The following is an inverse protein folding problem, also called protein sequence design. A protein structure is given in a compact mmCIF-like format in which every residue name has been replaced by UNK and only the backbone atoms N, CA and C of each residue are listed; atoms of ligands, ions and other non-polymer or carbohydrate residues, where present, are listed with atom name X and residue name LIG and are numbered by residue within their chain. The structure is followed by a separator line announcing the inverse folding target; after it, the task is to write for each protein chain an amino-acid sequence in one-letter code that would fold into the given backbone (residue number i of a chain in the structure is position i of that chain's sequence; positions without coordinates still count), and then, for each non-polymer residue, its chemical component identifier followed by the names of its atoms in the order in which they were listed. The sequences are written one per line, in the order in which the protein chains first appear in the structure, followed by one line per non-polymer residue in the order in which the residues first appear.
data_IF_316691388842
#
_entry.id   IF_316691388842
#
_cell.length_a   1.000
_cell.length_b   1.000
_cell.length_c   1.000
_cell.angle_alpha   90.00
_cell.angle_beta   90.00
_cell.angle_gamma   90.00
#
_symmetry.space_group_name_H-M   'P 1'
#
loop_
_entity.id
_entity.type
_entity.pdbx_description
1 polymer ?
#
# COMPACT_ATOMS: atom_id res chain seq x y z
N UNK A 1 21.16 17.62 53.81
CA UNK A 1 21.08 18.58 52.39
C UNK A 1 20.49 17.86 51.15
N UNK A 2 19.01 18.44 51.39
CA UNK A 2 18.06 18.59 50.39
C UNK A 2 17.05 19.66 50.52
N UNK A 3 17.82 20.77 49.58
CA UNK A 3 17.05 21.79 49.38
C UNK A 3 17.57 22.22 47.94
N UNK A 4 16.34 22.17 46.56
CA UNK A 4 15.42 23.33 46.29
C UNK A 4 14.72 22.62 45.01
N UNK A 5 13.50 23.41 44.91
CA UNK A 5 12.50 23.31 44.17
C UNK A 5 12.51 24.44 43.58
N UNK A 6 13.34 24.14 42.28
CA UNK A 6 13.26 25.45 41.55
C UNK A 6 13.56 25.08 39.57
N UNK A 7 11.91 24.52 39.42
CA UNK A 7 11.56 24.66 38.09
C UNK A 7 10.85 26.42 37.56
N UNK A 8 11.60 27.45 37.53
CA UNK A 8 11.22 28.06 36.42
C UNK A 8 11.23 27.41 35.02
N UNK A 9 10.07 26.71 34.75
CA UNK A 9 9.71 26.87 33.20
C UNK A 9 8.75 27.88 32.54
N UNK A 10 9.54 28.97 31.67
CA UNK A 10 9.01 30.24 31.52
C UNK A 10 8.76 29.65 30.04
N UNK A 11 7.36 29.01 30.53
CA UNK A 11 6.68 28.53 29.05
C UNK A 11 5.66 29.45 28.43
N UNK A 12 6.38 29.83 27.22
CA UNK A 12 5.44 30.93 26.15
C UNK A 12 3.97 31.30 26.48
N UNK A 13 3.83 32.48 27.46
CA UNK A 13 2.53 33.16 28.02
C UNK A 13 1.90 33.67 26.90
N UNK A 14 2.32 34.51 25.77
CA UNK A 14 1.67 35.38 25.35
C UNK A 14 0.19 35.06 24.43
N UNK A 15 0.67 33.74 24.22
CA UNK A 15 -0.75 33.25 23.04
C UNK A 15 -2.25 32.34 23.86
N UNK A 16 -2.25 32.17 25.24
CA UNK A 16 -2.88 31.90 26.45
C UNK A 16 -3.83 33.39 26.89
N UNK A 17 -2.36 34.15 26.68
CA UNK A 17 -3.29 35.87 27.13
C UNK A 17 -4.15 36.56 25.79
N UNK A 18 -4.01 36.18 24.59
CA UNK A 18 -4.56 36.63 23.35
C UNK A 18 -5.84 36.10 23.89
N UNK A 19 -6.03 34.67 23.78
CA UNK A 19 -6.91 33.70 24.15
C UNK A 19 -8.23 33.89 25.07
N UNK A 20 -7.64 34.13 25.92
CA UNK A 20 -8.20 34.58 27.72
C UNK A 20 -9.14 36.16 27.28
N UNK A 21 -7.96 36.85 26.25
CA UNK A 21 -8.81 37.99 26.12
C UNK A 21 -9.81 37.97 24.92
N UNK A 22 -9.67 37.38 23.82
CA UNK A 22 -10.74 36.78 22.62
C UNK A 22 -12.11 36.61 23.25
N UNK A 23 -11.86 35.38 24.30
CA UNK A 23 -12.97 35.03 25.10
C UNK A 23 -13.60 36.02 25.85
N UNK A 24 -13.12 37.15 26.86
CA UNK A 24 -13.21 37.59 27.27
C UNK A 24 -14.02 37.16 29.51
N UNK A 25 -13.93 38.19 29.68
CA UNK A 25 -14.59 37.44 31.76
C UNK A 25 -15.49 36.89 31.07
N UNK A 26 -16.50 35.40 31.71
CA UNK A 26 -17.16 34.54 31.32
C UNK A 26 -17.65 34.49 29.77
N UNK A 27 -16.84 34.44 28.82
CA UNK A 27 -17.31 34.86 27.45
C UNK A 27 -18.01 35.79 26.66
N UNK A 28 -17.76 37.16 27.77
CA UNK A 28 -18.74 38.31 27.41
C UNK A 28 -18.14 38.73 26.22
N UNK A 29 -17.10 38.98 25.46
CA UNK A 29 -16.99 39.09 24.10
C UNK A 29 -17.04 38.43 23.13
N UNK A 30 -16.92 37.26 22.97
CA UNK A 30 -17.12 36.33 22.07
C UNK A 30 -19.05 36.37 22.10
N UNK A 31 -19.54 36.28 23.45
CA UNK A 31 -21.31 36.61 23.06
C UNK A 31 -21.00 37.93 22.07
N UNK A 32 -20.85 38.96 22.71
CA UNK A 32 -21.10 40.37 21.96
C UNK A 32 -20.74 40.07 20.48
N UNK A 33 -19.42 39.37 20.05
CA UNK A 33 -19.84 39.18 18.69
C UNK A 33 -21.01 38.40 18.10
N UNK A 34 -21.00 37.18 18.50
CA UNK A 34 -22.23 36.42 18.10
C UNK A 34 -23.65 37.21 18.13
N UNK A 35 -23.93 37.87 19.13
CA UNK A 35 -24.74 39.22 19.25
C UNK A 35 -25.36 40.10 18.08
N UNK A 36 -24.05 40.64 17.36
CA UNK A 36 -23.80 41.81 16.84
C UNK A 36 -23.60 41.50 15.36
N UNK A 37 -23.00 40.10 15.26
CA UNK A 37 -22.51 39.65 13.69
C UNK A 37 -23.48 38.46 13.14
N UNK A 38 -24.34 38.24 14.09
CA UNK A 38 -25.09 36.69 14.12
C UNK A 38 -24.10 35.44 13.36
N UNK A 39 -23.08 35.40 14.04
CA UNK A 39 -21.89 34.13 13.49
C UNK A 39 -22.05 33.45 14.76
N UNK A 40 -21.50 32.41 14.55
CA UNK A 40 -21.37 31.26 15.61
C UNK A 40 -19.34 31.59 15.73
N UNK A 41 -18.67 31.70 17.19
CA UNK A 41 -17.38 32.11 16.80
C UNK A 41 -16.81 31.35 18.44
N UNK A 42 -15.93 30.63 18.19
CA UNK A 42 -15.44 29.45 18.87
C UNK A 42 -14.02 29.00 18.88
N UNK A 43 -13.22 28.59 20.02
CA UNK A 43 -12.16 28.70 19.59
C UNK A 43 -12.10 26.72 19.78
N UNK A 44 -10.52 26.52 18.79
CA UNK A 44 -10.22 25.14 18.70
C UNK A 44 -9.19 24.92 18.87
N UNK A 45 -8.77 23.95 19.21
CA UNK A 45 -7.45 23.23 19.56
C UNK A 45 -6.74 23.33 17.00
N UNK A 46 -5.29 23.91 17.33
CA UNK A 46 -4.92 23.30 16.24
C UNK A 46 -4.81 22.04 15.58
N UNK A 47 -5.45 21.68 13.99
CA UNK A 47 -5.01 20.23 14.19
C UNK A 47 -3.23 19.40 14.48
N UNK A 48 -2.75 19.91 14.11
CA UNK A 48 -1.40 19.63 13.66
C UNK A 48 -0.19 20.06 14.70
N UNK A 49 -0.49 21.37 15.58
CA UNK A 49 0.10 21.45 16.45
C UNK A 49 -0.30 21.90 18.10
N UNK A 50 0.93 21.79 19.00
CA UNK A 50 -0.16 22.17 20.13
C UNK A 50 -0.03 23.78 21.17
N UNK A 51 0.55 23.99 19.99
CA UNK A 51 0.87 25.61 20.83
C UNK A 51 0.20 26.92 19.94
N UNK A 52 -0.54 26.48 19.06
CA UNK A 52 -1.66 27.21 18.19
C UNK A 52 -2.71 27.19 18.63
N UNK A 53 -3.31 27.71 18.39
CA UNK A 53 -5.34 27.82 18.93
C UNK A 53 -5.44 28.40 17.70
N UNK A 54 -7.11 28.09 17.29
CA UNK A 54 -7.65 28.61 15.62
C UNK A 54 -9.16 29.19 16.55
N UNK A 55 -9.55 30.13 16.23
CA UNK A 55 -10.61 31.40 16.32
C UNK A 55 -11.51 30.90 14.89
N UNK A 56 -12.51 29.66 15.38
CA UNK A 56 -13.22 29.32 13.94
C UNK A 56 -14.66 30.50 14.00
N UNK A 57 -15.27 31.16 12.72
CA UNK A 57 -15.90 32.31 12.92
C UNK A 57 -17.04 31.31 11.31
N UNK A 58 -18.22 30.79 11.94
CA UNK A 58 -18.93 30.35 10.83
C UNK A 58 -20.42 31.25 10.75
N UNK A 59 -21.10 32.03 9.42
CA UNK A 59 -21.38 32.80 8.96
C UNK A 59 -22.23 33.03 8.19
N UNK A 60 -22.40 33.87 7.54
CA UNK A 60 -22.44 34.81 5.83
C UNK A 60 -21.26 34.88 6.11
N UNK A 61 -20.62 35.65 4.91
CA UNK A 61 -19.12 36.74 4.19
C UNK A 61 -19.95 37.35 5.06
N UNK A 62 -20.41 38.52 4.93
CA UNK A 62 -20.53 40.10 5.55
C UNK A 62 -20.71 39.92 6.71
N UNK A 63 -21.17 39.21 7.40
CA UNK A 63 -21.33 38.23 8.82
C UNK A 63 -19.90 38.34 9.26
N UNK A 64 -19.40 37.30 8.81
CA UNK A 64 -17.80 36.91 9.01
C UNK A 64 -16.86 38.10 8.91
N UNK A 65 -17.14 39.01 7.89
CA UNK A 65 -16.45 40.30 7.93
C UNK A 65 -16.40 41.58 8.85
N UNK A 66 -17.66 41.22 9.72
CA UNK A 66 -18.10 41.97 10.33
C UNK A 66 -17.59 42.43 11.56
N UNK A 67 -17.07 40.53 12.31
CA UNK A 67 -16.55 39.63 13.30
C UNK A 67 -15.17 39.85 13.04
N UNK A 68 -14.57 40.07 11.53
CA UNK A 68 -13.69 40.01 11.95
C UNK A 68 -12.64 41.15 12.28
N UNK A 69 -13.65 42.49 11.69
CA UNK A 69 -13.67 43.90 12.12
C UNK A 69 -13.73 44.28 13.54
N UNK A 70 -14.76 43.24 14.51
CA UNK A 70 -14.55 43.95 15.58
C UNK A 70 -13.76 42.77 15.99
N UNK A 71 -12.93 41.89 16.47
CA UNK A 71 -11.95 41.00 16.28
C UNK A 71 -10.48 41.94 16.26
N UNK A 72 -9.92 42.91 15.15
CA UNK A 72 -9.32 43.60 14.42
C UNK A 72 -9.15 45.07 15.54
N UNK A 73 -10.84 45.16 15.90
CA UNK A 73 -10.39 46.72 16.53
C UNK A 73 -10.09 46.21 17.88
N UNK A 74 -10.66 45.30 18.35
CA UNK A 74 -10.12 45.16 20.28
C UNK A 74 -8.91 44.57 20.28
N UNK A 75 -7.86 43.84 18.83
CA UNK A 75 -6.57 43.55 18.60
C UNK A 75 -5.58 43.66 17.73
N UNK A 76 -5.22 45.23 17.50
CA UNK A 76 -5.44 45.95 16.56
C UNK A 76 -3.67 45.51 16.12
N UNK A 77 -3.29 45.25 15.05
CA UNK A 77 -1.73 44.74 13.90
C UNK A 77 -0.76 45.40 15.33
N UNK A 78 -0.51 46.87 15.39
CA UNK A 78 0.38 47.18 15.98
C UNK A 78 0.53 46.46 17.15
N UNK A 79 -0.19 46.26 18.34
CA UNK A 79 -0.30 45.84 19.33
C UNK A 79 -0.03 43.93 19.90
N UNK A 80 -0.73 43.37 18.75
CA UNK A 80 -0.78 42.08 18.64
C UNK A 80 -0.46 41.76 17.58
N UNK A 81 0.81 41.52 16.83
CA UNK A 81 1.64 41.62 15.50
C UNK A 81 1.14 39.79 15.05
N UNK A 82 1.19 38.95 16.29
CA UNK A 82 1.02 37.57 16.15
C UNK A 82 -0.53 37.23 16.06
N UNK A 83 -0.80 37.81 16.39
CA UNK A 83 -2.43 37.66 15.64
C UNK A 83 -2.68 37.97 14.50
N UNK A 84 -2.90 36.53 13.53
CA UNK A 84 -2.90 36.33 12.06
C UNK A 84 -5.03 36.73 12.07
N UNK A 85 -5.35 37.17 11.06
CA UNK A 85 -6.97 36.47 10.92
C UNK A 85 -6.93 36.25 9.17
N UNK A 86 -5.95 35.85 8.32
CA UNK A 86 -5.91 34.66 7.63
C UNK A 86 -6.74 33.75 7.60
N UNK A 87 -7.71 33.44 6.49
CA UNK A 87 -8.21 32.03 6.93
C UNK A 87 -7.68 31.38 6.47
N UNK A 88 -7.08 30.32 7.57
CA UNK A 88 -6.75 28.98 7.68
C UNK A 88 -7.75 28.05 6.92
N UNK A 89 -7.14 27.25 5.72
CA UNK A 89 -7.54 25.99 5.43
C UNK A 89 -7.16 25.27 5.77
N UNK A 90 -8.25 24.16 6.43
CA UNK A 90 -7.70 22.97 6.71
C UNK A 90 -7.49 21.45 5.77
N UNK A 91 -7.25 21.45 4.91
CA UNK A 91 -7.41 19.96 4.29
C UNK A 91 -7.48 19.04 4.89
N UNK A 92 -8.57 18.42 5.82
CA UNK A 92 -8.50 17.37 6.16
C UNK A 92 -8.47 16.29 5.26
N UNK A 93 -7.03 15.68 4.88
CA UNK A 93 -7.12 14.70 3.85
C UNK A 93 -8.47 13.35 4.72
N UNK A 94 -9.81 13.80 4.69
CA UNK A 94 -9.88 12.18 4.47
C UNK A 94 -10.40 11.51 3.49
N UNK A 95 -9.16 11.31 2.64
CA UNK A 95 -9.05 9.95 2.03
C UNK A 95 -9.41 8.84 3.14
N UNK A 96 -10.98 8.30 3.00
CA UNK A 96 -10.50 7.26 3.79
C UNK A 96 -8.95 6.34 3.43
N UNK A 97 -8.91 5.44 4.43
CA UNK A 97 -7.13 4.71 3.90
C UNK A 97 -7.50 4.16 2.81
N UNK A 98 -6.96 4.38 1.76
CA UNK A 98 -7.15 3.19 0.63
C UNK A 98 -6.57 2.08 1.09
N UNK A 99 -7.31 1.41 1.39
CA UNK A 99 -6.76 -0.14 1.44
C UNK A 99 -6.52 -0.84 0.20
N UNK A 100 -5.29 -0.94 0.21
CA UNK A 100 -4.55 -1.51 -1.30
C UNK A 100 -5.60 -2.78 -1.47
N UNK A 101 -6.02 -3.42 -0.79
CA UNK A 101 -6.86 -4.89 -1.32
C UNK A 101 -7.84 -4.79 -1.96
N UNK A 102 -8.51 -3.60 -2.00
CA UNK A 102 -9.85 -3.58 -2.51
C UNK A 102 -9.85 -2.97 -3.83
N UNK A 103 -8.19 -2.61 -4.13
CA UNK A 103 -8.15 -2.43 -5.76
C UNK A 103 -7.54 -3.21 -6.49
N UNK A 104 -7.18 -4.14 -5.64
CA UNK A 104 -6.40 -5.63 -6.10
C UNK A 104 -6.91 -6.64 -7.15
N UNK A 105 -6.10 -6.42 -8.32
CA UNK A 105 -7.00 -7.91 -8.57
C UNK A 105 -6.88 -9.23 -7.95
N UNK A 106 -7.69 -10.11 -8.41
CA UNK A 106 -7.80 -11.64 -7.97
C UNK A 106 -7.67 -12.85 -9.36
N UNK A 107 -7.12 -13.88 -9.23
CA UNK A 107 -7.67 -14.91 -9.48
C UNK A 107 -9.10 -15.56 -9.64
N UNK A 108 -9.62 -16.12 -10.63
CA UNK A 108 -10.96 -16.06 -10.05
C UNK A 108 -10.87 -17.75 -9.62
N UNK A 109 -11.16 -18.32 -8.65
CA UNK A 109 -11.82 -19.48 -8.34
C UNK A 109 -12.63 -20.45 -8.88
N UNK A 110 -12.01 -21.77 -8.65
CA UNK A 110 -12.72 -22.77 -9.62
C UNK A 110 -12.66 -22.71 -11.18
N UNK A 111 -11.88 -21.71 -11.66
CA UNK A 111 -11.54 -21.50 -13.31
C UNK A 111 -10.25 -21.75 -13.41
N UNK A 112 -9.43 -22.20 -14.58
CA UNK A 112 -8.30 -21.56 -15.19
C UNK A 112 -7.88 -20.56 -15.53
N UNK A 113 -7.38 -19.58 -14.75
CA UNK A 113 -7.00 -18.46 -15.10
C UNK A 113 -5.79 -18.36 -16.24
N UNK A 114 -6.59 -17.70 -17.61
CA UNK A 114 -5.24 -17.17 -18.45
C UNK A 114 -4.03 -16.21 -17.67
N UNK A 115 -2.83 -16.83 -17.51
CA UNK A 115 -1.76 -15.92 -17.14
C UNK A 115 -0.77 -15.72 -17.58
N UNK A 116 0.04 -14.33 -17.20
CA UNK A 116 1.47 -14.47 -17.68
C UNK A 116 2.15 -14.43 -15.94
N UNK A 117 3.24 -14.88 -16.54
CA UNK A 117 4.60 -14.55 -15.00
C UNK A 117 5.00 -13.47 -15.42
N UNK A 118 4.67 -11.87 -14.47
CA UNK A 118 5.60 -11.23 -14.39
C UNK A 118 6.81 -10.67 -13.75
N UNK A 119 6.27 -11.21 -12.82
CA UNK A 119 8.16 -11.81 -11.75
C UNK A 119 8.24 -12.78 -11.60
N UNK A 120 9.09 -13.21 -11.19
CA UNK A 120 9.93 -14.47 -10.45
C UNK A 120 10.42 -13.93 -9.36
N UNK A 121 10.47 -14.82 -7.76
CA UNK A 121 11.28 -14.47 -6.90
C UNK A 121 11.86 -15.68 -6.38
N UNK A 122 10.89 -16.76 -6.23
CA UNK A 122 11.67 -18.16 -6.39
C UNK A 122 10.78 -19.29 -7.35
N UNK A 123 11.35 -20.33 -7.66
CA UNK A 123 9.89 -21.47 -8.07
C UNK A 123 9.36 -21.96 -7.64
N UNK A 124 8.60 -21.33 -6.42
CA UNK A 124 7.92 -21.20 -5.87
C UNK A 124 6.89 -20.08 -5.18
N UNK A 125 7.31 -18.58 -5.45
CA UNK A 125 7.08 -17.64 -4.97
C UNK A 125 7.21 -16.77 -6.20
N UNK A 126 5.69 -16.01 -6.47
CA UNK A 126 5.96 -15.34 -8.14
C UNK A 126 5.02 -14.41 -8.25
N UNK A 127 4.88 -13.68 -9.31
CA UNK A 127 3.95 -12.62 -9.50
C UNK A 127 3.14 -12.96 -10.83
N UNK A 128 1.96 -13.18 -11.00
CA UNK A 128 0.95 -13.55 -12.27
C UNK A 128 0.55 -12.24 -13.06
N UNK A 129 0.19 -12.04 -13.51
CA UNK A 129 -0.93 -10.94 -14.71
C UNK A 129 -1.89 -11.68 -15.37
N UNK A 130 -2.93 -10.99 -15.75
CA UNK A 130 -3.86 -11.95 -16.44
C UNK A 130 -4.31 -10.81 -17.70
N UNK A 131 -3.98 -11.42 -18.84
CA UNK A 131 -3.53 -10.69 -20.00
C UNK A 131 -5.07 -10.65 -20.56
N UNK A 132 -6.09 -11.34 -20.12
CA UNK A 132 -7.51 -11.39 -21.01
C UNK A 132 -8.44 -10.08 -20.21
N UNK A 133 -8.05 -9.96 -19.02
CA UNK A 133 -8.56 -8.99 -18.12
C UNK A 133 -9.09 -7.60 -18.89
N UNK A 134 -9.55 -6.84 -18.29
CA UNK A 134 -10.20 -5.74 -19.09
C UNK A 134 -9.40 -4.87 -19.13
N UNK A 135 -8.61 -4.74 -18.04
CA UNK A 135 -7.88 -3.54 -17.40
C UNK A 135 -6.75 -3.84 -17.99
N UNK A 136 -6.27 -4.77 -18.66
CA UNK A 136 -4.84 -5.21 -18.62
C UNK A 136 -3.98 -4.05 -19.91
N UNK A 137 -4.34 -3.53 -20.69
CA UNK A 137 -4.48 -2.99 -22.11
C UNK A 137 -4.36 -1.45 -21.37
N UNK A 138 -4.84 -1.02 -20.43
CA UNK A 138 -4.91 0.08 -19.63
C UNK A 138 -3.47 0.44 -18.81
N UNK A 139 -2.45 -0.71 -18.48
CA UNK A 139 -1.60 -0.39 -17.80
C UNK A 139 -0.34 -0.01 -18.52
N UNK A 140 -0.39 0.05 -19.75
CA UNK A 140 0.88 0.37 -20.96
C UNK A 140 0.11 1.93 -20.48
N UNK A 141 -0.74 2.38 -21.05
CA UNK A 141 -1.76 3.82 -20.97
C UNK A 141 -1.03 4.23 -19.90
N UNK A 142 -1.32 3.89 -18.35
CA UNK A 142 -1.16 3.69 -16.72
C UNK A 142 0.63 4.50 -17.24
N UNK A 143 1.13 3.68 -17.21
CA UNK A 143 2.99 3.85 -17.13
C UNK A 143 3.46 4.78 -18.07
N UNK A 144 2.58 4.73 -19.44
CA UNK A 144 3.49 5.96 -20.08
C UNK A 144 2.77 7.52 -20.01
N UNK A 145 1.60 7.89 -18.64
CA UNK A 145 1.30 8.77 -18.11
C UNK A 145 2.25 9.09 -16.93
N UNK A 146 2.22 8.26 -16.52
CA UNK A 146 3.01 8.21 -14.92
C UNK A 146 4.55 8.67 -15.23
N UNK A 147 5.10 7.64 -16.35
CA UNK A 147 6.52 8.42 -16.90
C UNK A 147 6.51 9.72 -17.35
N UNK A 148 5.49 10.48 -17.97
CA UNK A 148 5.39 11.66 -18.74
C UNK A 148 5.09 12.70 -17.17
N UNK A 149 4.54 12.33 -15.85
CA UNK A 149 4.23 13.08 -15.02
C UNK A 149 5.46 13.40 -14.32
N UNK A 150 5.44 12.04 -13.67
CA UNK A 150 6.47 11.64 -12.59
C UNK A 150 8.37 12.07 -13.31
N UNK A 151 8.37 11.78 -14.33
CA UNK A 151 9.98 12.45 -15.05
C UNK A 151 9.82 14.12 -14.83
N UNK A 152 9.31 14.97 -14.23
CA UNK A 152 9.37 16.39 -14.04
C UNK A 152 9.70 16.71 -12.69
N UNK A 153 10.70 17.68 -12.62
CA UNK A 153 11.01 18.50 -11.15
C UNK A 153 10.17 18.61 -10.29
N UNK A 154 8.78 18.83 -10.43
CA UNK A 154 7.33 19.02 -9.46
C UNK A 154 6.74 17.89 -8.89
N UNK A 155 7.38 16.93 -9.17
CA UNK A 155 6.64 15.82 -8.31
C UNK A 155 6.83 15.36 -6.83
N UNK A 156 5.73 15.98 -5.86
CA UNK A 156 5.53 16.19 -4.82
C UNK A 156 5.95 14.74 -3.70
N UNK A 157 7.09 14.71 -3.47
CA UNK A 157 8.08 13.61 -2.46
C UNK A 157 6.90 12.88 -1.34
N UNK A 158 7.17 11.88 -1.03
CA UNK A 158 6.24 11.11 0.09
C UNK A 158 6.49 11.78 1.54
N UNK A 159 5.53 12.87 2.17
CA UNK A 159 6.05 12.96 3.65
C UNK A 159 6.41 12.36 4.51
N UNK A 160 5.64 11.36 4.68
CA UNK A 160 5.80 10.12 5.54
C UNK A 160 5.67 8.59 5.58
N UNK A 161 6.62 8.20 4.33
CA UNK A 161 6.73 6.55 4.39
C UNK A 161 6.34 5.51 5.40
N UNK A 162 5.30 4.73 5.27
CA UNK A 162 5.10 4.28 6.37
C UNK A 162 4.64 2.71 5.75
N UNK A 163 4.30 1.60 6.35
CA UNK A 163 3.81 0.54 5.75
C UNK A 163 2.02 0.45 5.13
N UNK A 164 1.94 -0.31 4.52
CA UNK A 164 0.25 -0.10 3.63
C UNK A 164 0.34 1.26 2.45
N UNK A 165 1.61 1.89 2.84
CA UNK A 165 0.93 3.05 1.71
C UNK A 165 1.51 3.00 0.19
N UNK A 166 0.48 3.67 -0.72
CA UNK A 166 0.99 3.28 -1.81
C UNK A 166 1.31 4.43 -2.30
N UNK A 167 2.54 4.47 -3.12
CA UNK A 167 3.28 5.12 -3.56
C UNK A 167 3.65 5.38 -4.67
N UNK A 168 4.43 6.08 -5.22
CA UNK A 168 5.13 5.92 -6.89
C UNK A 168 6.59 5.85 -6.26
N UNK A 169 7.11 4.70 -6.97
CA UNK A 169 8.81 4.32 -6.84
C UNK A 169 9.72 4.71 -8.63
N UNK A 170 10.70 5.01 -8.17
CA UNK A 170 11.42 5.06 -9.20
C UNK A 170 12.09 3.58 -10.22
N UNK A 171 12.12 2.80 -11.23
CA UNK A 171 12.85 1.31 -11.28
C UNK A 171 13.01 1.09 -12.37
N UNK A 172 14.24 0.88 -13.14
CA UNK A 172 14.59 0.69 -14.36
C UNK A 172 14.34 2.18 -15.44
N UNK A 173 14.45 2.75 -15.15
CA UNK A 173 14.41 4.55 -15.75
C UNK A 173 12.69 4.09 -15.75
N UNK A 174 11.97 4.00 -15.26
CA UNK A 174 10.64 4.35 -15.34
C UNK A 174 10.44 4.50 -13.65
N UNK A 175 8.64 5.49 -13.96
CA UNK A 175 7.96 5.02 -12.44
C UNK A 175 6.89 4.07 -12.85
N UNK A 176 6.60 3.61 -11.18
CA UNK A 176 5.54 2.38 -11.12
C UNK A 176 5.14 2.69 -9.87
N UNK A 177 3.47 2.02 -9.81
CA UNK A 177 3.10 2.05 -8.69
C UNK A 177 3.89 1.15 -7.54
N UNK A 178 3.72 1.27 -6.28
CA UNK A 178 4.10 0.69 -5.42
C UNK A 178 3.32 0.76 -3.89
N UNK A 179 3.10 -0.28 -3.20
CA UNK A 179 3.29 0.08 -1.71
C UNK A 179 4.61 -0.56 -1.27
N UNK A 180 4.46 0.26 0.24
CA UNK A 180 5.42 0.45 1.17
C UNK A 180 4.93 -1.17 2.03
N UNK A 181 6.42 -1.65 2.05
CA UNK A 181 5.79 -3.07 3.40
C UNK A 181 6.46 -2.80 4.49
N UNK A 182 7.89 -2.07 4.20
CA UNK A 182 8.33 -1.86 5.68
C UNK A 182 9.15 -0.84 5.69
N UNK A 183 9.39 0.10 6.56
CA UNK A 183 10.39 1.11 6.14
C UNK A 183 11.65 0.80 7.68
N UNK A 184 12.89 1.06 7.08
CA UNK A 184 14.12 1.30 7.81
C UNK A 184 14.15 2.82 8.05
N UNK A 185 14.00 2.96 9.49
CA UNK A 185 14.36 4.62 9.47
C UNK A 185 16.16 5.29 9.60
N UNK A 186 16.61 4.33 10.15
CA UNK A 186 18.14 4.29 10.09
C UNK A 186 18.84 4.43 8.79
N UNK A 187 18.23 3.62 7.90
CA UNK A 187 18.89 3.57 6.51
C UNK A 187 18.40 4.54 5.87
N UNK A 188 17.25 5.29 6.65
CA UNK A 188 16.34 5.58 5.46
C UNK A 188 15.76 5.36 3.79
N UNK A 189 15.37 3.87 4.58
CA UNK A 189 14.75 3.06 3.14
C UNK A 189 13.30 2.77 3.04
N UNK A 190 12.69 2.20 2.08
CA UNK A 190 11.55 1.77 2.09
C UNK A 190 11.70 0.17 1.65
N UNK A 191 10.79 -0.64 2.03
CA UNK A 191 10.93 -2.40 1.09
C UNK A 191 9.55 -1.91 0.68
N UNK A 192 9.71 -1.91 -0.61
CA UNK A 192 8.09 -2.11 -1.35
C UNK A 192 8.01 -3.58 -2.31
N UNK A 193 6.58 -3.33 -2.63
CA UNK A 193 6.42 -3.96 -3.80
C UNK A 193 5.71 -3.54 -4.73
N UNK A 194 5.93 -4.08 -5.87
CA UNK A 194 5.07 -3.23 -7.23
C UNK A 194 4.31 -3.60 -7.78
N UNK A 195 3.19 -2.98 -7.70
CA UNK A 195 1.48 -3.49 -7.94
C UNK A 195 1.18 -3.89 -8.90
N UNK A 196 1.85 -3.33 -10.32
CA UNK A 196 1.49 -3.62 -11.41
C UNK A 196 2.16 -5.33 -12.20
N UNK A 197 3.56 -4.65 -12.03
CA UNK A 197 4.62 -5.85 -12.42
C UNK A 197 4.91 -7.29 -11.59
N UNK A 198 4.74 -6.97 -10.02
CA UNK A 198 5.05 -7.65 -8.80
C UNK A 198 6.80 -7.67 -8.61
N UNK A 199 7.20 -8.74 -7.78
CA UNK A 199 8.69 -8.01 -7.41
C UNK A 199 8.53 -7.34 -5.97
N UNK A 200 9.71 -6.98 -5.78
CA UNK A 200 10.36 -6.60 -4.43
C UNK A 200 11.70 -5.39 -5.06
N UNK A 201 11.44 -4.17 -4.10
CA UNK A 201 12.61 -3.20 -4.20
C UNK A 201 13.11 -2.59 -2.99
N UNK A 202 14.03 -2.40 -2.91
CA UNK A 202 14.65 -1.19 -1.38
C UNK A 202 15.03 -0.10 -1.82
N UNK A 203 14.41 1.35 -1.67
CA UNK A 203 14.86 1.86 -2.24
C UNK A 203 14.62 3.22 -1.37
N UNK A 204 15.45 4.40 -1.42
CA UNK A 204 15.86 5.34 -0.73
C UNK A 204 14.20 6.34 -0.28
N UNK A 205 13.77 6.49 0.69
CA UNK A 205 12.95 7.29 0.66
C UNK A 205 12.51 8.76 -0.01
N UNK A 206 13.87 9.10 -0.26
CA UNK A 206 13.98 10.16 -0.51
C UNK A 206 13.15 10.73 -2.10
N UNK A 207 13.37 9.31 -2.49
CA UNK A 207 13.27 8.92 -4.61
C UNK A 207 11.47 8.62 -4.34
N UNK A 208 10.97 8.19 -3.27
CA UNK A 208 9.26 8.30 -3.18
C UNK A 208 8.26 9.34 -3.06
N UNK A 209 7.12 9.63 -4.55
CA UNK A 209 6.57 10.21 -4.91
C UNK A 209 5.20 10.15 -4.17
N UNK A 210 4.50 11.07 -3.84
CA UNK A 210 2.90 10.58 -4.06
C UNK A 210 2.23 10.05 -5.13
N UNK A 211 1.39 9.20 -4.95
CA UNK A 211 0.62 8.74 -5.65
C UNK A 211 -0.40 9.91 -6.28
N UNK A 212 -0.88 9.57 -7.22
CA UNK A 212 -2.07 10.78 -8.05
C UNK A 212 -3.48 10.11 -7.70
N UNK A 213 -4.33 10.54 -7.41
CA UNK A 213 -5.41 9.72 -7.04
C UNK A 213 -6.50 8.60 -7.98
N UNK A 214 -5.94 9.63 -9.34
CA UNK A 214 -6.32 9.43 -10.76
C UNK A 214 -5.89 8.29 -11.22
N UNK A 215 -4.21 7.76 -10.48
CA UNK A 215 -4.00 6.29 -10.71
C UNK A 215 -4.09 5.14 -10.55
N UNK A 216 -5.10 5.55 -9.34
CA UNK A 216 -5.84 4.65 -8.13
C UNK A 216 -7.26 3.83 -8.97
N UNK A 217 -7.47 4.36 -10.01
CA UNK A 217 -8.77 3.94 -10.75
C UNK A 217 -8.44 2.72 -11.25
N UNK A 218 -7.38 2.49 -12.12
CA UNK A 218 -6.69 1.28 -12.50
C UNK A 218 -6.67 -0.08 -11.68
N UNK A 219 -6.85 -0.97 -11.09
CA UNK A 219 -7.14 -1.75 -10.42
C UNK A 219 -5.41 -2.26 -10.17
N UNK A 220 -4.73 -2.63 -9.11
CA UNK A 220 -3.80 -3.50 -8.92
C UNK A 220 -3.52 -4.63 -10.20
N UNK A 221 -2.38 -4.46 -10.74
CA UNK A 221 -2.55 -5.56 -12.12
C UNK A 221 -1.91 -7.20 -11.76
N UNK A 222 -1.10 -6.88 -10.90
CA UNK A 222 0.21 -8.21 -10.63
C UNK A 222 -0.18 -8.60 -9.07
N UNK A 223 -0.83 -10.08 -10.05
CA UNK A 223 -1.09 -11.16 -8.05
C UNK A 223 0.14 -11.89 -8.04
N UNK A 224 0.18 -11.67 -6.63
CA UNK A 224 1.32 -12.43 -5.91
C UNK A 224 0.64 -13.93 -5.57
N UNK A 225 1.56 -15.27 -5.88
CA UNK A 225 1.18 -16.28 -5.67
C UNK A 225 2.51 -16.93 -5.37
N UNK A 226 1.99 -18.03 -4.73
CA UNK A 226 2.67 -19.16 -4.18
C UNK A 226 2.18 -20.55 -4.83
N UNK A 227 3.43 -21.68 -5.27
CA UNK A 227 3.00 -22.78 -5.77
C UNK A 227 2.42 -23.78 -4.99
N UNK A 228 1.69 -24.19 -5.01
CA UNK A 228 0.57 -24.84 -4.45
C UNK A 228 1.15 -26.54 -4.24
N UNK A 229 1.28 -27.03 -2.88
CA UNK A 229 1.37 -28.63 -2.77
C UNK A 229 3.22 -29.31 -2.98
N UNK A 230 4.02 -28.31 -2.84
CA UNK A 230 5.78 -28.39 -2.96
C UNK A 230 6.12 -27.54 -2.19
N UNK A 231 7.46 -28.08 -1.70
CA UNK A 231 8.51 -27.29 -1.08
C UNK A 231 9.94 -27.41 -1.65
N UNK A 232 11.12 -26.94 -1.30
CA UNK A 232 12.07 -26.79 -1.94
C UNK A 232 12.68 -28.34 -1.73
N UNK A 233 13.31 -29.11 -2.67
CA UNK A 233 14.10 -30.41 -2.39
C UNK A 233 15.21 -30.20 -1.46
N UNK A 234 15.68 -31.04 -0.57
CA UNK A 234 16.31 -31.51 0.81
C UNK A 234 16.16 -30.99 1.79
N UNK A 235 14.68 -30.96 2.18
CA UNK A 235 13.99 -30.31 3.19
C UNK A 235 14.38 -28.86 3.61
N UNK A 236 15.07 -28.13 2.83
CA UNK A 236 15.26 -27.10 2.99
C UNK A 236 14.14 -25.91 3.04
N UNK A 237 14.28 -24.34 3.43
CA UNK A 237 13.64 -23.51 3.51
C UNK A 237 13.29 -22.78 1.88
N UNK A 238 14.40 -23.00 1.39
CA UNK A 238 14.75 -22.41 -0.21
C UNK A 238 15.04 -23.07 -1.18
N UNK A 239 14.31 -22.01 -2.33
CA UNK A 239 14.34 -22.77 -3.24
C UNK A 239 15.82 -22.38 -4.15
N UNK A 240 16.19 -23.56 -4.61
CA UNK A 240 17.54 -23.27 -5.57
C UNK A 240 17.46 -22.38 -6.58
N UNK A 241 18.59 -21.87 -7.22
CA UNK A 241 18.84 -20.88 -8.24
C UNK A 241 18.72 -21.75 -9.42
N UNK A 242 18.89 -23.27 -9.85
CA UNK A 242 18.60 -24.05 -10.98
C UNK A 242 16.89 -24.10 -10.72
N UNK A 243 16.60 -24.87 -9.84
CA UNK A 243 14.71 -24.35 -10.06
C UNK A 243 14.73 -23.33 -10.56
N UNK A 244 14.39 -22.26 -9.95
CA UNK A 244 13.96 -21.35 -10.11
C UNK A 244 14.49 -20.70 -11.83
N UNK A 245 15.92 -20.75 -12.26
CA UNK A 245 15.86 -20.31 -13.78
C UNK A 245 15.29 -21.48 -14.73
N UNK A 246 14.86 -22.91 -14.56
CA UNK A 246 13.84 -23.86 -14.49
C UNK A 246 12.50 -23.04 -14.72
N UNK A 247 11.59 -23.01 -13.69
CA UNK A 247 10.45 -22.38 -13.96
C UNK A 247 10.69 -21.10 -14.87
N UNK A 248 11.75 -20.41 -14.79
CA UNK A 248 11.51 -19.22 -15.50
C UNK A 248 11.97 -19.48 -17.72
N UNK A 249 12.52 -20.67 -17.64
CA UNK A 249 12.59 -21.05 -18.85
C UNK A 249 11.69 -21.46 -19.79
N UNK A 250 10.68 -22.91 -18.51
CA UNK A 250 9.61 -23.28 -18.91
C UNK A 250 8.33 -22.22 -18.85
N UNK A 251 8.36 -21.14 -18.09
CA UNK A 251 7.25 -20.60 -17.95
C UNK A 251 7.15 -19.18 -19.18
N UNK A 252 8.38 -18.82 -19.57
CA UNK A 252 8.66 -17.28 -20.05
C UNK A 252 8.19 -17.49 -21.28
N UNK A 253 7.61 -16.18 -21.45
CA UNK A 253 6.97 -15.79 -22.77
C UNK A 253 5.74 -16.47 -23.22
N UNK A 254 5.01 -17.49 -22.51
CA UNK A 254 4.24 -17.93 -23.22
C UNK A 254 2.71 -17.75 -22.24
N UNK A 255 1.76 -17.60 -22.62
CA UNK A 255 0.26 -17.58 -21.55
C UNK A 255 0.23 -19.18 -20.96
N UNK A 256 -0.15 -19.12 -20.03
CA UNK A 256 0.18 -20.07 -18.69
C UNK A 256 -1.22 -20.48 -18.48
N UNK A 257 -1.70 -21.62 -17.63
CA UNK A 257 -3.24 -21.48 -17.08
C UNK A 257 -2.84 -21.85 -15.11
N UNK A 258 -3.25 -21.24 -14.51
CA UNK A 258 -3.24 -21.20 -13.42
C UNK A 258 -4.40 -21.02 -12.76
N UNK A 259 -4.91 -22.12 -11.80
CA UNK A 259 -5.94 -22.76 -11.03
C UNK A 259 -5.38 -22.36 -9.70
N UNK A 260 -6.37 -21.71 -9.00
CA UNK A 260 -6.51 -21.33 -7.21
C UNK A 260 -6.95 -22.72 -6.67
N UNK A 261 -6.12 -23.09 -5.57
CA UNK A 261 -5.71 -24.22 -4.91
C UNK A 261 -6.41 -24.30 -3.54
N UNK A 262 -5.78 -22.87 -2.79
CA UNK A 262 -6.10 -22.70 -1.61
C UNK A 262 -5.35 -20.97 -1.44
N UNK A 263 -5.56 -20.54 -0.19
CA UNK A 263 -4.90 -19.70 -0.01
C UNK A 263 -4.35 -19.28 1.38
N UNK A 264 -3.15 -18.94 1.52
CA UNK A 264 -2.12 -18.77 2.84
C UNK A 264 -2.87 -17.53 3.66
N UNK A 265 -2.50 -17.77 5.08
CA UNK A 265 -2.96 -17.40 6.51
C UNK A 265 -3.00 -15.79 5.94
N UNK A 266 -2.22 -15.59 5.12
CA UNK A 266 -1.97 -13.84 4.53
C UNK A 266 -2.28 -13.84 3.26
N UNK A 267 -3.38 -14.26 2.91
CA UNK A 267 -4.15 -14.51 1.87
C UNK A 267 -3.65 -14.17 0.47
N UNK A 268 -2.38 -15.30 0.30
CA UNK A 268 -1.58 -15.26 -1.03
C UNK A 268 -2.50 -16.58 -1.21
N UNK A 269 -2.74 -16.61 -2.65
CA UNK A 269 -3.59 -17.72 -3.48
C UNK A 269 -1.93 -18.60 -3.71
N UNK A 270 -2.70 -20.23 -3.16
CA UNK A 270 -1.73 -21.23 -3.47
C UNK A 270 -2.24 -21.69 -4.96
N UNK A 271 -1.64 -21.79 -6.23
CA UNK A 271 -2.17 -21.98 -7.35
C UNK A 271 -1.46 -23.23 -8.03
N UNK A 272 -2.07 -24.07 -8.56
CA UNK A 272 -1.68 -24.93 -9.54
C UNK A 272 -0.90 -24.15 -11.39
N UNK A 273 0.10 -24.27 -11.31
CA UNK A 273 0.49 -24.01 -12.42
C UNK A 273 0.69 -24.69 -13.63
N UNK A 274 0.49 -24.34 -14.97
CA UNK A 274 -0.15 -25.50 -16.45
C UNK A 274 0.90 -24.63 -17.18
N UNK A 275 2.01 -24.76 -17.52
CA UNK A 275 2.73 -24.84 -19.30
C UNK A 275 2.91 -25.34 -20.17
N UNK A 276 2.46 -24.82 -21.33
CA UNK A 276 2.20 -25.91 -22.38
C UNK A 276 3.93 -26.04 -22.98
N UNK A 277 4.17 -27.20 -22.73
CA UNK A 277 5.74 -27.20 -23.95
C UNK A 277 4.97 -28.25 -25.11
N UNK A 278 6.54 -27.42 -26.28
CA UNK A 278 6.47 -27.92 -27.32
C UNK A 278 7.78 -29.01 -27.91
N UNK A 279 7.20 -30.03 -28.26
CA UNK A 279 8.06 -30.91 -28.96
C UNK A 279 8.33 -31.24 -30.12
N UNK A 280 9.14 -31.47 -30.72
CA UNK A 280 9.32 -31.80 -32.12
C UNK A 280 8.95 -33.51 -31.73
N UNK A 281 8.15 -33.43 -33.18
CA UNK A 281 7.44 -34.86 -33.23
C UNK A 281 8.42 -36.24 -33.71
N UNK A 282 8.05 -36.79 -32.59
CA UNK A 282 8.89 -38.45 -33.44
C UNK A 282 8.69 -39.06 -34.59
N UNK A 283 7.14 -38.64 -35.13
CA UNK A 283 6.64 -39.07 -36.30
C UNK A 283 6.54 -38.33 -37.49
N UNK A 284 6.40 -37.22 -37.23
CA UNK A 284 6.87 -35.84 -38.24
C UNK A 284 7.75 -34.83 -38.05
N UNK A 285 9.31 -34.88 -38.57
CA UNK A 285 10.60 -34.03 -38.14
C UNK A 285 9.82 -32.70 -38.66
N UNK A 286 8.72 -32.48 -39.23
CA UNK A 286 8.48 -31.16 -39.66
C UNK A 286 7.30 -30.48 -38.52
N UNK A 287 6.99 -31.44 -37.67
CA UNK A 287 5.60 -30.56 -36.59
C UNK A 287 5.92 -30.99 -35.49
N UNK A 288 5.51 -29.98 -34.52
CA UNK A 288 5.00 -29.98 -33.33
C UNK A 288 4.47 -30.24 -32.57
N UNK A 289 4.22 -31.62 -31.35
CA UNK A 289 3.60 -32.04 -30.80
C UNK A 289 3.43 -30.66 -29.37
N UNK A 290 2.18 -30.71 -28.67
CA UNK A 290 1.93 -29.98 -27.71
C UNK A 290 1.58 -30.54 -26.30
N UNK A 291 2.12 -30.36 -25.74
CA UNK A 291 1.83 -31.40 -24.26
C UNK A 291 2.03 -30.45 -22.72
N UNK A 292 0.71 -30.11 -22.39
CA UNK A 292 0.19 -29.56 -21.02
C UNK A 292 1.41 -30.18 -19.87
N UNK A 293 2.44 -29.26 -19.13
CA UNK A 293 2.79 -29.60 -18.03
C UNK A 293 2.84 -29.21 -16.88
N UNK A 294 2.12 -29.30 -15.77
CA UNK A 294 1.92 -29.41 -14.52
C UNK A 294 3.10 -29.14 -13.58
N UNK A 295 3.65 -27.62 -13.42
CA UNK A 295 4.87 -26.93 -13.21
C UNK A 295 5.29 -27.85 -11.70
N UNK A 296 4.48 -28.10 -11.03
CA UNK A 296 4.41 -28.76 -9.50
C UNK A 296 5.09 -30.09 -9.49
N UNK A 297 4.56 -30.92 -10.69
CA UNK A 297 5.39 -32.51 -10.72
C UNK A 297 6.37 -32.47 -11.39
N UNK A 298 6.48 -31.20 -12.41
CA UNK A 298 7.71 -31.12 -13.20
C UNK A 298 9.02 -30.55 -12.31
N UNK A 299 9.02 -29.55 -11.28
CA UNK A 299 9.67 -29.74 -10.53
C UNK A 299 9.89 -31.00 -9.65
N UNK A 300 9.47 -31.68 -9.06
CA UNK A 300 9.49 -32.96 -8.27
C UNK A 300 10.24 -34.09 -9.11
N UNK A 301 9.68 -34.06 -10.25
CA UNK A 301 10.31 -35.11 -11.58
C UNK A 301 11.81 -34.86 -11.88
N UNK A 302 12.30 -33.88 -11.75
CA UNK A 302 13.77 -32.96 -12.03
C UNK A 302 13.87 -33.25 -10.28
N UNK A 303 13.45 -33.28 -9.20
CA UNK A 303 14.02 -33.34 -7.86
C UNK A 303 14.80 -31.75 -7.22
N UNK A 304 13.99 -31.08 -8.01
CA UNK A 304 13.91 -29.20 -7.59
C UNK A 304 12.90 -29.19 -6.23
N UNK A 305 12.31 -29.74 -6.36
CA UNK A 305 10.94 -30.10 -5.47
C UNK A 305 10.62 -31.41 -4.42
N UNK A 306 9.67 -31.26 -3.15
CA UNK A 306 9.16 -32.65 -2.92
C UNK A 306 7.15 -32.50 -2.38
N UNK A 307 7.20 -33.19 -2.67
CA UNK A 307 5.31 -32.98 -2.43
C UNK A 307 5.63 -32.95 -1.21
N UNK A 308 4.49 -32.18 -0.72
CA UNK A 308 3.79 -31.37 0.43
C UNK A 308 2.74 -33.14 1.07
N UNK A 309 3.23 -34.07 1.75
CA UNK A 309 2.53 -35.15 2.36
C UNK A 309 1.86 -34.87 3.12
N UNK A 310 0.28 -34.55 3.51
CA UNK A 310 -0.58 -34.41 4.50
C UNK A 310 -1.05 -35.63 5.04
N UNK A 311 0.12 -35.18 6.52
CA UNK A 311 -0.40 -36.22 7.39
C UNK A 311 -1.85 -35.84 8.13
N UNK A 312 -2.61 -35.66 7.61
CA UNK A 312 -3.70 -35.14 7.88
C UNK A 312 -5.25 -36.09 7.83
N UNK A 313 -4.80 -37.28 7.64
CA UNK A 313 -5.56 -38.75 7.27
C UNK A 313 -4.92 -39.99 7.44
N UNK A 314 -4.85 -40.05 8.80
CA UNK A 314 -4.99 -41.30 9.49
C UNK A 314 -4.73 -41.19 11.24
N UNK A 315 -5.78 -41.05 11.51
CA UNK A 315 -5.46 -40.98 13.22
C UNK A 315 -6.53 -41.52 13.47
N UNK A 316 -7.52 -42.60 12.97
CA UNK A 316 -8.54 -43.30 13.11
C UNK A 316 -7.79 -44.41 13.18
N UNK A 317 -7.31 -44.60 14.72
CA UNK A 317 -6.49 -45.58 15.65
C UNK A 317 -8.31 -46.08 15.97
N UNK A 318 -8.40 -47.35 15.44
CA UNK A 318 -9.54 -48.66 16.51
C UNK A 318 -8.51 -49.67 16.26
N UNK A 319 -8.00 -50.04 16.90
CA UNK A 319 -7.93 -51.15 17.65
C UNK A 319 -8.77 -51.79 18.35
N UNK A 320 -9.08 -52.82 17.46
CA UNK A 320 -10.06 -53.92 18.12
C UNK A 320 -9.20 -55.07 17.75
N UNK A 321 -8.97 -55.85 18.01
CA UNK A 321 -8.26 -57.34 19.02
C UNK A 321 -9.41 -58.13 19.02
N UNK A 322 -9.45 -58.74 18.03
CA UNK A 322 -10.68 -60.19 18.64
C UNK A 322 -9.30 -61.43 18.14
N UNK A 323 -9.32 -61.97 19.38
CA UNK A 323 -9.03 -63.25 19.36
C UNK A 323 -9.84 -64.56 19.01
N UNK A 324 -8.99 -65.16 18.38
CA UNK A 324 -9.85 -67.03 18.42
C UNK A 324 -11.09 -67.28 18.48
N UNK A 325 -11.95 -67.77 17.51
CA UNK A 325 -11.95 -69.41 17.43
C UNK A 325 -12.30 -70.35 15.83
#
# INVERSE_FOLDING_TARGET
PYDDLGQDELVDDGYLVIVGRLIGRHGAFLHDIRCKTHTNVFIKRHPETNTLKICAIEGTQPDIDAALKMIRQKFPLRRFPELTLEKVTFVKNSCLPINPENLQLHLVEGVNNDVLLSSLITAGHFFLQMPMHISYQSLYRLACIMNNVYNTQESPPLPDPQPDVVCVAPAHGGWYRAQILSVDEEAHTSHIKFLDYGGFLTVENSSLRQIRGDFLLLPFQAVECALANVVPAGGGEEWSDEATQFVQLITGQQTLQAQVYEYTESGMPLVYLYCTQFYQSPSDPSGYETQVVLLNQELVSRGYAELIVDTSQDDDGQTTATESS
#
